data_IF_853105095150
#
_entry.id   IF_853105095150
#
_cell.length_a   1.000
_cell.length_b   1.000
_cell.length_c   1.000
_cell.angle_alpha   90.00
_cell.angle_beta   90.00
_cell.angle_gamma   90.00
#
_symmetry.space_group_name_H-M   'P 1'
#
loop_
_entity.id
_entity.type
_entity.pdbx_description
1 polymer ?
#
# COMPACT_ATOMS: atom_id res chain seq x y z
N UNK A 1 45.28 -76.75 19.79
CA UNK A 1 44.15 -76.86 20.19
C UNK A 1 43.38 -75.97 20.86
N UNK A 2 42.07 -75.14 20.18
CA UNK A 2 41.31 -74.42 20.48
C UNK A 2 42.00 -73.03 21.90
N UNK A 3 41.66 -71.69 20.76
CA UNK A 3 41.30 -70.15 21.80
C UNK A 3 40.35 -70.20 21.75
N UNK A 4 39.48 -69.97 23.25
CA UNK A 4 38.99 -69.51 24.10
C UNK A 4 37.80 -68.75 23.64
N UNK A 5 36.32 -68.49 23.18
CA UNK A 5 35.80 -67.64 22.63
C UNK A 5 34.94 -66.79 23.77
N UNK A 6 36.11 -65.32 24.13
CA UNK A 6 35.24 -64.25 24.63
C UNK A 6 33.91 -63.48 24.10
N UNK A 7 32.73 -63.70 24.83
CA UNK A 7 31.52 -63.64 25.02
C UNK A 7 31.55 -62.29 25.10
N UNK A 8 31.29 -60.84 23.86
CA UNK A 8 31.28 -59.73 24.35
C UNK A 8 29.78 -59.32 24.22
N UNK A 9 29.26 -59.13 25.32
CA UNK A 9 27.78 -59.12 25.88
C UNK A 9 27.43 -57.62 25.09
N UNK A 10 26.64 -57.29 24.28
CA UNK A 10 26.05 -56.27 23.67
C UNK A 10 24.97 -55.80 24.88
N UNK A 11 25.31 -54.69 25.39
CA UNK A 11 24.73 -54.10 25.95
C UNK A 11 23.39 -53.25 24.75
N UNK A 12 22.17 -53.42 24.32
CA UNK A 12 21.46 -52.46 23.92
C UNK A 12 20.68 -51.38 24.93
N UNK A 13 21.18 -49.94 24.53
CA UNK A 13 20.67 -49.02 25.68
C UNK A 13 19.60 -48.50 24.49
N UNK A 14 18.35 -48.67 25.29
CA UNK A 14 16.96 -48.30 25.02
C UNK A 14 16.95 -46.61 24.62
N UNK A 15 16.67 -46.10 23.17
CA UNK A 15 16.79 -44.90 23.02
C UNK A 15 14.87 -44.87 23.97
N UNK A 16 14.64 -43.80 24.43
CA UNK A 16 13.44 -43.32 25.06
C UNK A 16 12.88 -42.36 23.83
N UNK A 17 12.30 -42.76 22.87
CA UNK A 17 11.97 -41.65 21.96
C UNK A 17 10.41 -40.42 22.66
N UNK A 18 11.04 -39.77 23.45
CA UNK A 18 10.36 -38.73 23.65
C UNK A 18 9.57 -37.76 22.01
N UNK A 19 7.83 -38.36 21.56
CA UNK A 19 7.41 -38.17 20.59
C UNK A 19 6.51 -36.48 20.81
N UNK A 20 7.46 -35.49 20.91
CA UNK A 20 6.77 -34.14 21.07
C UNK A 20 5.62 -34.42 19.73
N UNK A 21 4.61 -34.25 19.91
CA UNK A 21 3.31 -33.88 19.10
C UNK A 21 3.34 -32.42 19.13
N UNK A 22 3.73 -31.41 17.61
CA UNK A 22 4.33 -30.14 17.41
C UNK A 22 2.34 -30.39 16.58
N UNK A 23 1.52 -29.88 17.41
CA UNK A 23 0.26 -29.07 16.65
C UNK A 23 0.79 -28.48 15.82
N UNK A 24 0.91 -28.73 14.48
CA UNK A 24 0.55 -27.62 13.27
C UNK A 24 -0.19 -26.98 13.26
N UNK A 25 -0.50 -25.46 13.92
CA UNK A 25 -1.46 -24.38 13.78
C UNK A 25 -1.35 -24.29 12.32
N UNK A 26 -2.53 -24.53 11.30
CA UNK A 26 -2.81 -23.80 10.20
C UNK A 26 -3.05 -22.27 10.22
N UNK A 27 -2.40 -21.36 10.05
CA UNK A 27 -1.90 -20.10 9.66
C UNK A 27 -3.47 -20.37 7.88
N UNK A 28 -4.25 -19.80 8.49
CA UNK A 28 -5.22 -19.41 6.94
C UNK A 28 -4.86 -18.11 6.80
N UNK A 29 -4.45 -17.60 5.75
CA UNK A 29 -4.31 -16.55 5.63
C UNK A 29 -5.69 -15.57 5.42
N UNK A 30 -6.35 -14.59 6.29
CA UNK A 30 -7.39 -13.77 6.25
C UNK A 30 -6.78 -12.88 5.23
N UNK A 31 -7.50 -12.81 3.83
CA UNK A 31 -7.20 -11.81 3.01
C UNK A 31 -8.03 -10.27 3.86
N UNK A 32 -7.37 -9.52 4.05
CA UNK A 32 -8.39 -8.47 4.91
C UNK A 32 -8.56 -7.75 3.41
N UNK A 33 -9.66 -7.86 2.89
CA UNK A 33 -10.23 -6.44 2.34
C UNK A 33 -10.58 -5.23 2.61
N UNK A 34 -9.87 -4.51 2.41
CA UNK A 34 -10.17 -2.82 3.05
C UNK A 34 -11.46 -2.45 3.22
N UNK A 35 -11.94 -2.00 4.04
CA UNK A 35 -13.39 -1.82 4.83
C UNK A 35 -13.77 -0.94 3.29
N UNK A 36 -14.46 -0.62 2.47
CA UNK A 36 -15.39 0.36 2.25
C UNK A 36 -16.08 1.34 2.98
N UNK A 37 -15.45 2.41 3.32
CA UNK A 37 -15.96 3.22 3.65
C UNK A 37 -17.58 2.89 4.49
N UNK A 38 -18.29 2.96 5.66
CA UNK A 38 -19.26 3.14 5.53
C UNK A 38 -19.69 1.65 6.35
N UNK A 39 -18.91 0.38 6.17
CA UNK A 39 -19.38 -0.97 7.13
C UNK A 39 -18.96 -1.44 7.96
N UNK A 40 -19.75 -1.47 9.08
CA UNK A 40 -19.12 -2.58 10.83
C UNK A 40 -19.62 -3.81 10.53
N UNK A 41 -19.01 -4.53 10.66
CA UNK A 41 -19.65 -5.95 11.16
C UNK A 41 -20.22 -6.79 12.12
N UNK A 42 -21.05 -7.27 12.37
CA UNK A 42 -21.83 -7.45 13.62
C UNK A 42 -20.94 -8.39 13.99
N UNK A 43 -21.14 -8.67 15.74
CA UNK A 43 -20.58 -10.39 16.89
C UNK A 43 -21.16 -11.50 16.34
N UNK A 44 -22.24 -11.46 15.27
CA UNK A 44 -23.11 -12.46 14.63
C UNK A 44 -22.49 -12.74 12.76
N UNK A 45 -21.60 -11.94 12.96
CA UNK A 45 -20.80 -12.50 11.32
C UNK A 45 -21.46 -11.50 10.22
N UNK A 46 -22.72 -11.11 10.36
CA UNK A 46 -23.48 -9.96 9.26
C UNK A 46 -23.07 -9.22 9.32
N UNK A 47 -23.09 -8.34 8.03
CA UNK A 47 -22.35 -6.90 7.87
C UNK A 47 -23.26 -6.11 7.85
N UNK A 48 -23.16 -4.85 8.74
CA UNK A 48 -24.38 -3.78 8.42
C UNK A 48 -23.64 -2.61 7.74
N UNK A 49 -24.17 -2.35 6.35
CA UNK A 49 -23.47 -1.24 6.09
C UNK A 49 -24.39 -0.19 6.05
N UNK A 50 -24.10 0.86 6.41
CA UNK A 50 -25.20 2.33 6.23
C UNK A 50 -25.19 2.87 4.99
N UNK A 51 -26.45 2.19 4.10
CA UNK A 51 -26.52 2.82 2.84
C UNK A 51 -26.71 4.63 2.92
N UNK A 52 -26.22 5.51 2.70
CA UNK A 52 -27.08 6.60 3.04
C UNK A 52 -27.44 6.68 1.17
N UNK A 53 -28.78 6.49 1.39
CA UNK A 53 -29.55 6.46 0.31
C UNK A 53 -30.36 7.51 0.15
N UNK A 54 -29.74 8.58 -1.10
CA UNK A 54 -30.03 8.90 -2.19
C UNK A 54 -31.40 8.59 -2.34
N UNK A 55 -32.33 8.58 -2.12
CA UNK A 55 -33.32 7.85 -2.63
C UNK A 55 -34.17 8.78 -3.34
N UNK A 56 -34.19 8.84 -4.58
CA UNK A 56 -34.72 9.30 -5.72
C UNK A 56 -36.51 8.94 -5.81
N UNK A 57 -37.42 9.51 -5.56
CA UNK A 57 -38.53 8.72 -5.25
C UNK A 57 -38.95 8.06 -6.26
N UNK A 58 -39.86 7.01 -6.35
CA UNK A 58 -40.26 6.20 -7.27
C UNK A 58 -41.55 5.44 -6.76
N UNK A 59 -42.82 5.85 -6.91
CA UNK A 59 -43.97 5.52 -6.47
C UNK A 59 -44.40 3.72 -6.63
N UNK A 60 -44.82 2.67 -5.77
CA UNK A 60 -45.34 1.90 -6.33
C UNK A 60 -46.11 0.80 -4.89
N UNK A 61 -47.37 1.55 -4.97
CA UNK A 61 -48.15 0.68 -4.21
C UNK A 61 -48.68 -0.28 -3.33
N UNK A 62 -49.61 0.03 -2.05
CA UNK A 62 -50.28 -0.85 -2.12
C UNK A 62 -50.58 -1.53 -0.40
N UNK A 63 -51.65 -1.26 0.19
CA UNK A 63 -52.33 -2.16 1.28
C UNK A 63 -52.54 -2.02 2.37
N UNK A 64 -53.53 -1.78 3.22
CA UNK A 64 -54.02 -2.33 4.60
C UNK A 64 -54.36 -1.59 5.82
N UNK A 65 -55.04 -1.23 6.08
CA UNK A 65 -56.12 -1.66 7.45
C UNK A 65 -55.66 -0.06 8.67
N UNK A 66 -56.38 0.48 9.35
CA UNK A 66 -56.15 0.82 10.98
C UNK A 66 -57.31 2.00 11.00
N UNK A 67 -58.29 1.91 11.26
CA UNK A 67 -59.61 2.62 11.44
C UNK A 67 -59.18 3.27 13.04
N UNK A 68 -59.32 4.53 12.92
CA UNK A 68 -59.94 5.05 14.16
C UNK A 68 -60.19 6.78 13.78
N UNK A 69 -60.97 6.68 14.34
CA UNK A 69 -62.19 8.23 14.05
C UNK A 69 -61.50 9.34 14.56
N UNK A 70 -61.83 9.98 13.70
CA UNK A 70 -61.24 11.53 13.92
C UNK A 70 -61.55 12.63 12.91
N UNK A 71 -62.79 12.87 12.50
CA UNK A 71 -63.15 13.63 11.00
C UNK A 71 -62.02 14.94 11.06
N UNK A 72 -61.71 15.60 10.15
CA UNK A 72 -61.00 16.85 9.60
C UNK A 72 -62.00 17.78 9.88
N UNK A 73 -62.10 18.80 10.77
CA UNK A 73 -62.48 19.55 10.51
C UNK A 73 -62.03 20.95 9.76
N UNK A 74 -62.80 21.09 8.54
CA UNK A 74 -62.69 21.90 7.02
C UNK A 74 -63.30 22.84 7.48
N UNK A 75 -61.75 23.81 7.11
CA UNK A 75 -62.04 25.33 7.76
C UNK A 75 -62.77 25.50 6.74
N UNK A 76 -63.74 26.81 7.10
CA UNK A 76 -64.62 27.17 5.48
C UNK A 76 -64.04 27.95 4.48
N UNK A 77 -64.23 28.16 3.74
CA UNK A 77 -63.68 28.32 2.44
C UNK A 77 -63.41 29.98 2.96
N UNK A 78 -62.40 30.36 1.61
CA UNK A 78 -61.80 31.91 2.04
C UNK A 78 -63.15 32.61 1.29
N UNK A 79 -63.72 33.37 2.06
CA UNK A 79 -64.86 34.16 1.47
C UNK A 79 -63.97 35.56 0.58
N UNK A 80 -64.74 35.53 -0.97
CA UNK A 80 -63.99 36.63 -1.62
C UNK A 80 -62.79 36.66 -2.87
N UNK A 81 -63.15 35.26 -3.33
CA UNK A 81 -62.48 34.83 -4.70
C UNK A 81 -63.39 35.05 -5.52
N UNK A 82 -64.00 35.67 -6.46
CA UNK A 82 -64.25 34.86 -8.03
C UNK A 82 -63.47 33.58 -8.54
N UNK A 83 -64.72 32.67 -9.62
CA UNK A 83 -63.67 31.98 -9.92
C UNK A 83 -63.27 31.63 -10.96
N UNK A 84 -62.91 32.76 -11.89
CA UNK A 84 -62.21 33.44 -12.22
C UNK A 84 -60.67 34.55 -12.42
N UNK A 85 -60.51 34.17 -11.14
CA UNK A 85 -59.08 34.94 -10.74
C UNK A 85 -57.97 33.70 -11.06
N UNK A 86 -57.49 33.81 -12.47
CA UNK A 86 -56.56 32.91 -12.82
C UNK A 86 -55.57 32.84 -11.79
N UNK A 87 -54.86 32.13 -11.63
CA UNK A 87 -53.58 31.25 -11.21
C UNK A 87 -52.70 32.35 -11.69
N UNK A 88 -52.40 33.49 -11.32
CA UNK A 88 -51.50 34.03 -11.31
C UNK A 88 -49.99 33.62 -11.25
N UNK A 89 -49.00 33.40 -11.99
CA UNK A 89 -47.82 32.93 -12.23
C UNK A 89 -47.07 34.00 -12.33
N UNK A 90 -46.71 34.14 -10.57
CA UNK A 90 -45.55 35.36 -10.55
C UNK A 90 -43.67 34.92 -10.94
N UNK A 91 -43.79 35.43 -12.20
CA UNK A 91 -41.95 34.64 -12.89
C UNK A 91 -41.43 34.97 -11.49
N UNK A 92 -40.79 33.95 -10.91
CA UNK A 92 -39.66 34.34 -10.20
C UNK A 92 -38.18 34.31 -11.11
N UNK A 93 -38.23 35.23 -11.47
CA UNK A 93 -36.96 35.95 -12.53
C UNK A 93 -35.52 35.41 -11.66
N UNK A 94 -34.59 34.17 -12.18
CA UNK A 94 -33.37 33.84 -10.88
C UNK A 94 -33.68 32.07 -11.42
N UNK A 95 -33.82 31.34 -11.96
CA UNK A 95 -33.00 30.60 -12.33
C UNK A 95 -31.62 30.93 -12.02
N UNK A 96 -30.91 30.85 -11.03
CA UNK A 96 -29.27 31.05 -11.17
C UNK A 96 -28.48 29.61 -11.44
N UNK A 97 -27.82 29.68 -12.31
CA UNK A 97 -27.10 28.51 -13.07
C UNK A 97 -26.17 27.72 -11.51
N UNK A 98 -26.81 26.33 -11.98
CA UNK A 98 -26.09 25.79 -10.49
C UNK A 98 -24.64 26.28 -10.50
N UNK A 99 -24.43 26.90 -8.82
CA UNK A 99 -23.30 27.22 -8.45
C UNK A 99 -22.11 26.04 -9.03
N UNK A 100 -21.31 26.62 -9.63
CA UNK A 100 -19.88 26.04 -10.19
C UNK A 100 -19.55 25.12 -9.23
N UNK A 101 -19.34 23.70 -9.20
CA UNK A 101 -18.40 23.16 -7.65
C UNK A 101 -17.28 23.94 -7.79
N UNK A 102 -16.41 24.34 -6.75
CA UNK A 102 -15.65 24.94 -6.57
C UNK A 102 -14.71 24.25 -6.83
N UNK A 103 -13.34 24.74 -7.30
CA UNK A 103 -12.14 23.57 -8.17
C UNK A 103 -11.91 23.08 -6.62
N UNK A 104 -10.58 22.04 -7.14
CA UNK A 104 -10.87 20.62 -5.88
C UNK A 104 -9.16 21.75 -5.07
N UNK A 105 -8.73 21.28 -4.42
CA UNK A 105 -7.61 22.02 -3.34
C UNK A 105 -6.18 21.71 -4.87
N UNK A 106 -5.38 22.53 -4.48
CA UNK A 106 -3.92 22.32 -5.32
C UNK A 106 -3.19 21.25 -4.80
N UNK A 107 -3.41 21.13 -3.47
CA UNK A 107 -2.16 20.32 -2.79
C UNK A 107 -3.38 18.64 -2.94
N UNK A 108 -4.13 18.55 -2.87
CA UNK A 108 -4.94 17.19 -2.98
C UNK A 108 -4.97 17.29 -4.72
N UNK A 109 -5.03 18.24 -5.29
CA UNK A 109 -4.87 17.41 -6.82
C UNK A 109 -3.37 17.22 -6.99
N UNK A 110 -2.28 17.17 -6.24
CA UNK A 110 -1.16 17.02 -6.73
C UNK A 110 -0.87 16.07 -6.47
N UNK A 111 -1.26 15.77 -5.02
CA UNK A 111 -1.22 14.13 -3.95
C UNK A 111 -2.13 13.32 -5.11
N UNK A 112 -3.11 13.43 -5.60
CA UNK A 112 -3.66 12.71 -6.66
C UNK A 112 -2.98 12.31 -7.71
N UNK A 113 -2.40 12.59 -8.67
CA UNK A 113 -1.45 13.02 -9.17
C UNK A 113 -0.29 12.13 -8.93
N UNK A 114 0.45 12.26 -8.24
CA UNK A 114 1.06 11.40 -7.42
C UNK A 114 1.17 9.89 -7.54
N UNK A 115 -0.36 10.09 -6.48
CA UNK A 115 -0.72 8.63 -6.56
C UNK A 115 -1.08 7.86 -7.55
N UNK A 116 -1.82 8.58 -9.03
CA UNK A 116 -1.48 7.85 -10.31
C UNK A 116 -0.69 7.60 -10.73
N UNK A 117 0.46 8.54 -11.00
CA UNK A 117 1.46 8.37 -11.29
C UNK A 117 2.39 6.89 -10.89
N UNK A 118 2.75 6.92 -9.24
CA UNK A 118 3.44 5.73 -8.31
C UNK A 118 5.33 6.28 -8.82
N UNK A 119 5.64 6.02 -7.49
CA UNK A 119 7.02 6.17 -7.62
C UNK A 119 7.64 4.54 -7.83
N UNK A 120 8.38 4.79 -8.88
CA UNK A 120 8.69 3.04 -9.73
C UNK A 120 9.55 2.39 -8.31
N UNK A 121 8.63 1.01 -7.84
CA UNK A 121 9.63 0.12 -7.33
C UNK A 121 10.71 -0.10 -8.14
N UNK A 122 12.04 -0.08 -6.59
CA UNK A 122 13.38 -0.10 -7.17
C UNK A 122 13.34 -1.49 -7.73
N UNK A 123 14.22 -2.04 -8.13
CA UNK A 123 14.80 -3.82 -8.91
C UNK A 123 16.14 -3.64 -8.24
N UNK A 124 16.38 -4.42 -7.27
CA UNK A 124 17.83 -4.87 -6.52
C UNK A 124 18.41 -5.83 -7.39
N UNK A 125 19.85 -5.43 -7.90
CA UNK A 125 20.55 -6.15 -8.43
C UNK A 125 22.20 -6.65 -7.74
N UNK A 126 22.30 -7.64 -7.80
CA UNK A 126 24.02 -7.45 -7.39
C UNK A 126 25.26 -8.27 -8.44
N UNK A 127 26.53 -8.00 -7.78
CA UNK A 127 27.32 -8.40 -8.61
C UNK A 127 28.27 -9.51 -7.53
N UNK A 128 28.55 -10.51 -7.69
CA UNK A 128 28.24 -11.67 -8.47
C UNK A 128 26.67 -11.67 -8.26
N UNK A 129 25.71 -12.50 -9.68
CA UNK A 129 24.37 -12.02 -8.87
C UNK A 129 23.93 -13.37 -7.95
N UNK A 130 23.08 -13.70 -7.52
CA UNK A 130 22.29 -14.46 -6.36
C UNK A 130 22.73 -15.01 -5.28
N UNK A 131 24.63 -15.07 -5.36
CA UNK A 131 25.33 -15.90 -4.76
C UNK A 131 26.96 -14.88 -4.48
N UNK A 132 27.15 -14.72 -3.16
CA UNK A 132 28.55 -14.22 -2.92
C UNK A 132 29.30 -14.88 -1.78
N UNK A 133 30.72 -14.42 -1.40
CA UNK A 133 31.10 -15.51 -0.73
C UNK A 133 31.49 -13.73 0.52
N UNK A 134 31.68 -14.66 1.86
CA UNK A 134 32.29 -13.89 2.83
C UNK A 134 33.54 -13.17 2.50
N UNK A 135 33.48 -12.14 3.05
CA UNK A 135 34.84 -10.99 2.66
C UNK A 135 34.34 -10.88 1.26
N UNK A 136 34.11 -10.90 0.21
CA UNK A 136 34.13 -10.76 -1.03
C UNK A 136 33.36 -9.68 -1.42
N UNK A 137 34.15 -8.22 -2.12
CA UNK A 137 33.28 -7.60 -2.34
C UNK A 137 32.18 -7.86 -3.35
N UNK A 138 30.70 -7.61 -3.27
CA UNK A 138 29.31 -7.55 -3.82
C UNK A 138 29.29 -6.46 -4.46
N UNK A 139 29.10 -5.74 -5.67
CA UNK A 139 28.52 -4.91 -6.19
C UNK A 139 27.11 -4.83 -5.90
N UNK A 140 26.48 -3.79 -5.66
CA UNK A 140 25.00 -3.23 -5.45
C UNK A 140 24.33 -2.38 -6.64
N UNK A 141 23.65 -2.54 -7.02
CA UNK A 141 22.60 -1.50 -7.66
C UNK A 141 21.52 -1.82 -7.50
N UNK A 142 20.62 -0.41 -8.21
CA UNK A 142 19.04 -0.68 -8.55
C UNK A 142 18.93 0.10 -9.59
N UNK A 143 17.50 -0.08 -10.45
CA UNK A 143 16.80 0.37 -11.28
C UNK A 143 15.74 1.04 -10.47
N UNK A 144 14.86 1.92 -11.39
CA UNK A 144 14.09 2.71 -11.07
C UNK A 144 14.65 4.41 -10.37
N UNK A 145 16.24 4.26 -10.26
CA UNK A 145 16.86 5.40 -9.51
C UNK A 145 16.97 6.71 -10.72
N UNK A 146 16.13 7.06 -10.89
CA UNK A 146 16.07 8.39 -12.47
C UNK A 146 14.56 9.41 -11.85
N UNK A 147 15.40 10.57 -12.11
CA UNK A 147 13.80 11.60 -11.62
C UNK A 147 12.38 10.87 -12.68
N UNK A 148 11.28 11.63 -11.91
CA UNK A 148 10.33 10.86 -11.95
C UNK A 148 9.06 12.17 -12.31
N UNK A 149 8.78 12.92 -13.33
CA UNK A 149 7.39 13.54 -13.20
C UNK A 149 6.36 12.98 -13.37
N UNK A 150 5.10 13.43 -13.21
CA UNK A 150 3.89 13.36 -13.21
C UNK A 150 3.62 13.73 -14.87
N UNK A 151 2.49 13.46 -15.11
CA UNK A 151 1.76 14.60 -16.67
C UNK A 151 1.32 15.45 -15.52
N UNK A 152 1.41 16.30 -16.39
CA UNK A 152 -0.03 17.64 -15.81
C UNK A 152 -1.55 17.13 -15.33
N UNK A 153 -1.84 17.84 -14.73
CA UNK A 153 -3.24 17.47 -14.75
C UNK A 153 -3.96 18.95 -13.89
N UNK A 154 -4.94 18.95 -14.45
CA UNK A 154 -5.65 19.86 -14.44
C UNK A 154 -7.32 20.23 -14.16
N UNK A 155 -7.82 20.86 -13.08
CA UNK A 155 -9.07 20.81 -12.75
C UNK A 155 -9.41 21.88 -12.29
N UNK A 156 -10.68 22.55 -13.15
CA UNK A 156 -10.93 23.87 -13.27
C UNK A 156 -9.70 24.90 -14.16
N UNK A 157 -9.35 26.13 -13.77
CA UNK A 157 -8.72 27.03 -14.06
C UNK A 157 -6.88 26.86 -13.70
N UNK A 158 -7.40 25.39 -12.80
CA UNK A 158 -5.48 25.13 -12.46
C UNK A 158 -4.50 23.36 -13.03
N UNK A 159 -3.41 23.64 -13.37
CA UNK A 159 -3.13 22.64 -13.70
C UNK A 159 -1.58 22.53 -13.01
N UNK A 160 -1.43 21.22 -12.48
CA UNK A 160 -0.28 20.59 -11.33
C UNK A 160 0.44 19.30 -12.04
N UNK A 161 1.46 19.81 -12.04
CA UNK A 161 3.16 18.63 -12.18
C UNK A 161 3.80 18.48 -11.05
N UNK A 162 3.96 17.24 -10.81
CA UNK A 162 4.93 17.19 -9.77
C UNK A 162 6.39 16.17 -10.06
N UNK A 163 7.30 16.63 -9.54
CA UNK A 163 8.69 16.01 -9.58
C UNK A 163 9.22 15.31 -8.39
N UNK A 164 9.47 14.29 -8.85
CA UNK A 164 9.85 13.08 -7.45
C UNK A 164 11.61 13.46 -8.29
N UNK A 165 12.67 13.38 -6.82
CA UNK A 165 14.21 13.30 -7.56
C UNK A 165 14.78 12.60 -6.65
N UNK A 166 15.12 11.72 -7.03
CA UNK A 166 16.27 10.22 -6.38
C UNK A 166 16.98 11.03 -5.54
N UNK A 167 17.34 10.53 -4.18
CA UNK A 167 18.13 11.06 -3.50
C UNK A 167 19.35 10.30 -3.03
N UNK A 168 18.84 8.97 -2.63
CA UNK A 168 19.64 7.88 -2.06
C UNK A 168 19.13 6.75 -2.04
N UNK A 169 19.74 5.70 -1.95
CA UNK A 169 19.40 4.11 -1.96
C UNK A 169 19.86 3.48 0.20
N UNK A 170 19.20 3.26 0.65
CA UNK A 170 19.22 3.03 1.85
C UNK A 170 19.06 1.18 1.79
N UNK A 171 20.34 0.16 1.86
CA UNK A 171 20.49 -1.22 1.82
C UNK A 171 20.00 -1.85 3.21
N UNK A 172 19.60 -2.34 3.31
CA UNK A 172 18.92 -3.46 4.35
C UNK A 172 19.39 -5.18 3.84
N UNK A 173 20.91 -4.82 4.56
CA UNK A 173 21.62 -6.56 3.93
C UNK A 173 21.69 -7.53 4.61
N UNK A 174 20.65 -7.35 5.43
CA UNK A 174 20.04 -8.62 6.24
C UNK A 174 21.19 -8.39 7.85
N UNK A 175 22.38 -8.52 7.15
CA UNK A 175 23.36 -8.29 8.73
C UNK A 175 23.78 -6.94 8.93
N UNK A 176 23.47 -5.90 8.21
CA UNK A 176 23.86 -4.66 8.14
C UNK A 176 22.85 -3.79 7.47
N UNK A 177 23.17 -2.16 7.62
CA UNK A 177 22.87 -1.21 7.03
C UNK A 177 23.53 -0.34 5.72
N UNK A 178 23.50 -0.40 4.63
CA UNK A 178 24.31 0.88 4.19
C UNK A 178 23.92 1.99 2.99
N UNK A 179 24.04 2.96 3.40
CA UNK A 179 23.58 4.05 2.34
C UNK A 179 24.44 4.75 1.35
N UNK A 180 23.42 4.65 0.55
CA UNK A 180 24.58 4.67 -1.08
C UNK A 180 23.75 6.00 -1.84
N UNK A 181 24.41 6.85 -2.32
CA UNK A 181 24.14 8.31 -2.23
C UNK A 181 24.09 8.48 -3.97
N UNK A 182 23.88 7.27 -4.57
CA UNK A 182 24.05 6.56 -6.06
C UNK A 182 22.67 5.89 -5.94
N UNK A 183 22.81 5.39 -7.50
CA UNK A 183 22.11 3.79 -8.10
C UNK A 183 22.97 2.48 -7.65
N UNK A 184 23.74 3.07 -7.72
CA UNK A 184 25.17 1.96 -7.91
C UNK A 184 25.44 1.81 -9.19
N UNK A 185 26.48 0.45 -9.28
CA UNK A 185 26.79 0.37 -10.83
C UNK A 185 27.20 -0.99 -10.41
N UNK A 186 27.59 -1.92 -11.47
CA UNK A 186 27.84 -3.19 -11.72
C UNK A 186 28.97 -3.34 -11.02
N UNK A 187 30.38 -2.42 -11.99
CA UNK A 187 31.35 -2.74 -11.36
C UNK A 187 31.56 -2.45 -9.72
N UNK A 188 30.85 -2.00 -8.96
CA UNK A 188 30.61 -1.64 -7.61
C UNK A 188 31.61 -0.40 -7.01
N UNK A 189 31.84 0.05 -7.83
CA UNK A 189 32.54 1.58 -7.82
C UNK A 189 31.48 2.35 -7.05
N UNK A 190 30.43 2.29 -7.45
CA UNK A 190 29.60 3.74 -6.91
C UNK A 190 28.70 3.42 -5.42
N UNK A 191 28.30 2.03 -5.59
CA UNK A 191 27.90 1.10 -4.31
C UNK A 191 28.20 -0.22 -4.23
N UNK A 192 28.71 -0.99 -3.24
CA UNK A 192 29.03 -2.22 -3.11
C UNK A 192 29.08 -2.40 -1.40
N UNK A 193 29.56 -3.96 -0.96
CA UNK A 193 29.22 -4.28 0.67
C UNK A 193 30.66 -5.80 0.44
N UNK A 194 31.03 -5.90 1.55
CA UNK A 194 31.31 -7.24 1.90
C UNK A 194 30.90 -7.61 3.19
N UNK A 195 30.32 -8.92 3.16
CA UNK A 195 29.50 -9.16 3.79
C UNK A 195 30.93 -10.06 5.14
N UNK A 196 30.56 -9.95 6.51
CA UNK A 196 31.39 -10.12 7.50
C UNK A 196 30.86 -12.04 7.53
N UNK A 197 29.79 -12.32 7.47
CA UNK A 197 28.93 -13.42 8.12
C UNK A 197 27.63 -14.19 6.57
N UNK A 198 28.02 -15.78 6.57
CA UNK A 198 27.47 -16.53 6.30
C UNK A 198 26.13 -16.03 6.69
N UNK A 199 25.57 -16.25 5.29
CA UNK A 199 23.69 -16.47 5.68
C UNK A 199 23.27 -17.90 5.56
N UNK A 200 24.12 -18.96 5.96
CA UNK A 200 23.61 -20.47 6.47
C UNK A 200 22.81 -19.93 7.89
N UNK A 201 22.78 -19.92 8.54
CA UNK A 201 22.02 -19.28 10.03
C UNK A 201 20.87 -18.54 9.55
N UNK A 202 20.68 -17.71 8.03
CA UNK A 202 19.60 -17.16 8.06
C UNK A 202 18.25 -18.29 7.87
N UNK A 203 17.14 -17.83 7.78
CA UNK A 203 15.98 -18.64 7.62
C UNK A 203 16.15 -18.77 6.04
N UNK A 204 15.84 -19.76 5.68
CA UNK A 204 16.19 -20.38 4.03
C UNK A 204 17.71 -20.45 3.53
N UNK A 205 18.90 -20.32 4.60
CA UNK A 205 19.93 -20.15 4.29
C UNK A 205 20.18 -19.20 3.40
N UNK A 206 19.71 -17.85 3.63
CA UNK A 206 19.90 -16.69 2.85
C UNK A 206 19.23 -15.74 3.22
N UNK A 207 20.03 -14.17 3.02
CA UNK A 207 19.76 -12.89 3.33
C UNK A 207 18.97 -12.41 2.13
N UNK A 208 17.57 -11.85 2.42
CA UNK A 208 16.79 -11.52 2.15
C UNK A 208 17.19 -9.74 2.09
N UNK A 209 17.40 -9.47 1.38
CA UNK A 209 17.93 -7.77 0.87
C UNK A 209 17.16 -7.10 0.60
N UNK A 210 16.69 -5.79 0.70
CA UNK A 210 16.28 -4.90 -0.03
C UNK A 210 16.42 -3.13 0.05
N UNK A 211 16.25 -2.67 -0.94
CA UNK A 211 16.66 -1.10 -1.28
C UNK A 211 15.63 -0.54 -1.34
N UNK A 212 15.75 0.97 -0.11
CA UNK A 212 14.89 1.94 -0.16
C UNK A 212 15.15 2.80 -0.89
N UNK A 213 14.84 3.18 -1.73
CA UNK A 213 14.80 4.92 -2.47
C UNK A 213 14.73 6.22 -1.40
N UNK A 214 14.99 6.92 -1.60
CA UNK A 214 14.08 8.16 -0.91
C UNK A 214 14.35 9.28 -1.84
N UNK A 215 13.32 10.05 -1.84
CA UNK A 215 12.75 11.01 -3.18
C UNK A 215 12.23 12.57 -2.28
N UNK A 216 13.02 13.69 -3.26
CA UNK A 216 12.43 14.71 -2.67
C UNK A 216 11.70 15.01 -3.46
N UNK A 217 10.49 15.43 -3.09
CA UNK A 217 9.21 15.84 -4.07
C UNK A 217 8.95 17.66 -4.04
N UNK A 218 9.23 17.63 -5.48
CA UNK A 218 8.33 19.23 -5.12
C UNK A 218 7.37 19.39 -6.63
N UNK A 219 6.51 20.30 -6.84
CA UNK A 219 5.35 19.98 -7.60
C UNK A 219 5.28 21.93 -8.01
N UNK A 220 5.11 22.24 -9.08
CA UNK A 220 4.78 23.62 -9.63
C UNK A 220 3.04 23.38 -9.81
N UNK A 221 2.33 24.39 -9.93
CA UNK A 221 1.11 24.91 -10.27
C UNK A 221 0.38 26.26 -11.19
N UNK A 222 -0.16 25.88 -12.18
CA UNK A 222 -0.37 27.24 -13.37
C UNK A 222 -1.78 27.42 -13.54
N UNK A 223 -2.32 28.49 -13.52
CA UNK A 223 -3.76 29.15 -13.51
C UNK A 223 -3.99 29.60 -12.37
N UNK A 224 -5.47 30.18 -12.22
CA UNK A 224 -6.08 31.27 -11.68
C UNK A 224 -6.47 30.66 -10.03
N UNK A 225 -6.54 29.93 -10.70
CA UNK A 225 -7.01 28.44 -9.37
C UNK A 225 -6.29 27.78 -8.60
N UNK A 226 -4.91 28.34 -8.83
CA UNK A 226 -3.66 27.70 -7.86
C UNK A 226 -3.40 28.20 -6.46
N UNK A 227 -3.84 27.59 -5.51
CA UNK A 227 -3.74 27.89 -4.27
C UNK A 227 -2.23 28.69 -3.78
N UNK A 228 -1.47 28.00 -4.13
CA UNK A 228 0.34 28.20 -4.84
C UNK A 228 0.67 27.64 -5.91
N UNK A 229 1.68 28.65 -6.34
CA UNK A 229 2.66 28.36 -7.63
C UNK A 229 3.33 27.24 -7.32
N UNK A 230 3.31 26.70 -6.59
CA UNK A 230 4.26 25.84 -6.39
C UNK A 230 4.85 25.24 -4.88
N UNK A 231 5.26 23.63 -4.40
CA UNK A 231 5.88 23.35 -3.12
C UNK A 231 6.27 22.37 -3.16
N UNK A 232 6.68 22.33 -2.27
CA UNK A 232 7.43 21.03 -1.30
C UNK A 232 6.68 20.08 -0.81
N UNK A 233 6.98 18.81 -0.77
CA UNK A 233 5.72 17.44 -0.58
C UNK A 233 6.60 16.86 0.20
N UNK A 234 8.28 17.07 0.66
CA UNK A 234 9.02 16.59 1.65
C UNK A 234 9.84 15.25 0.92
N UNK A 235 10.71 14.52 1.92
CA UNK A 235 10.88 13.08 1.57
C UNK A 235 9.89 11.99 1.50
N UNK A 236 10.11 11.46 0.52
CA UNK A 236 9.34 10.01 0.18
C UNK A 236 9.95 8.84 0.19
N UNK A 237 9.53 8.06 0.66
CA UNK A 237 10.57 6.48 0.01
C UNK A 237 9.64 5.40 -0.51
N UNK A 238 10.43 4.48 -1.49
CA UNK A 238 9.84 3.06 -2.02
C UNK A 238 10.75 2.14 -2.14
N UNK A 239 10.34 1.20 -1.45
CA UNK A 239 11.09 -0.06 -0.76
C UNK A 239 10.85 -1.16 -2.17
N UNK A 240 12.15 -1.99 -2.24
CA UNK A 240 12.07 -3.30 -3.27
C UNK A 240 11.55 -4.10 -2.64
N UNK A 241 10.91 -5.46 -3.47
CA UNK A 241 10.77 -6.48 -2.92
C UNK A 241 11.81 -7.03 -2.46
N UNK A 242 11.73 -8.00 -1.37
CA UNK A 242 12.74 -8.63 -0.59
C UNK A 242 13.54 -9.68 -2.13
N UNK A 243 14.97 -9.47 -2.08
CA UNK A 243 15.69 -10.06 -2.90
C UNK A 243 16.80 -11.29 -2.23
N UNK A 244 16.64 -12.60 -2.56
CA UNK A 244 17.83 -13.34 -2.01
C UNK A 244 18.74 -13.38 -2.29
N UNK A 245 19.95 -13.64 -1.71
CA UNK A 245 21.09 -13.31 -1.64
C UNK A 245 21.81 -14.51 -1.08
N UNK A 246 22.35 -15.73 -1.28
CA UNK A 246 23.17 -16.59 -0.37
C UNK A 246 24.56 -16.15 -0.63
N UNK A 247 25.24 -15.51 0.81
CA UNK A 247 26.75 -15.76 1.20
C UNK A 247 27.36 -16.86 1.79
N UNK A 248 27.90 -17.46 1.04
CA UNK A 248 28.99 -19.04 1.52
C UNK A 248 30.22 -18.75 2.37
N UNK A 249 30.80 -19.13 2.73
CA UNK A 249 32.42 -19.00 3.21
C UNK A 249 33.21 -19.92 2.82
N UNK A 250 34.30 -19.49 1.71
CA UNK A 250 35.70 -20.20 1.42
C UNK A 250 36.26 -21.14 2.51
N UNK A 251 35.89 -22.58 2.47
CA UNK A 251 36.83 -23.26 3.42
C UNK A 251 37.95 -24.31 2.55
N UNK A 252 39.13 -23.61 3.10
CA UNK A 252 40.45 -24.63 2.16
C UNK A 252 40.29 -25.33 3.31
N UNK A 253 39.76 -26.63 3.03
CA UNK A 253 40.73 -27.71 3.77
C UNK A 253 41.79 -28.34 3.55
N UNK A 254 42.60 -27.71 3.78
CA UNK A 254 44.19 -28.15 4.35
C UNK A 254 44.19 -30.21 4.83
N UNK A 255 43.44 -30.91 4.12
CA UNK A 255 43.95 -32.13 4.05
C UNK A 255 45.28 -32.39 4.14
N UNK A 256 45.85 -32.78 5.33
CA UNK A 256 47.17 -33.42 5.09
C UNK A 256 47.07 -35.10 5.00
#
# INVERSE_FOLDING_TARGET
MSPTSLIRRRAASGAITASALVTAALLVPIATAAPAFGCIVRPDGTMSCNPRSTETGSTGGGGGSGGGGGGPVEPPPPEGLTANEAVGFVPVDGGGAPLQAAPPNTFELVQSALAKKGLPVPEVHTAPNGKTYVRMRTALWVEGFNVVQTAPVSAGAQTVQATAQPRSVTWNLGEDKLVCQNAGSKDGKACSYAYKRSSAGQPGGKYEITATISWHITWTCQGADCDAPGGDLGEHTMTSQPTPLIVSEIQTNTGR
#
